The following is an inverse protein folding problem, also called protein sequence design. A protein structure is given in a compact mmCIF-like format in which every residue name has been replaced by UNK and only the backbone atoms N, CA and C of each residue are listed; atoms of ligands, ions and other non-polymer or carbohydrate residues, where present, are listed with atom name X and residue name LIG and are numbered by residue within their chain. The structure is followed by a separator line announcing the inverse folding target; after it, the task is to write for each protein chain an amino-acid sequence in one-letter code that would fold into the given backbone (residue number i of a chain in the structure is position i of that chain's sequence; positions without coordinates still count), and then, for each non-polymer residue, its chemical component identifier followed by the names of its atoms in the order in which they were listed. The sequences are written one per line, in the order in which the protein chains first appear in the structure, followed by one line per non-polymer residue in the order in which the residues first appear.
data_IF_235523918698
#
_entry.id   IF_235523918698
#
_cell.length_a   1.000
_cell.length_b   1.000
_cell.length_c   1.000
_cell.angle_alpha   90.00
_cell.angle_beta   90.00
_cell.angle_gamma   90.00
#
_symmetry.space_group_name_H-M   'P 1'
#
loop_
_entity.id
_entity.type
_entity.pdbx_description
1 polymer ?
#
# COMPACT_ATOMS: atom_id res chain seq x y z
N UNK A 1 2.59 -9.03 0.43
CA UNK A 1 3.03 -8.18 1.73
C UNK A 1 4.34 -8.75 2.27
N UNK A 2 5.81 -8.47 1.64
CA UNK A 2 7.52 -8.76 2.67
C UNK A 2 7.65 -7.40 3.38
N UNK A 3 7.34 -6.62 4.03
CA UNK A 3 7.74 -5.41 5.07
C UNK A 3 6.59 -4.66 5.45
N UNK A 4 6.86 -4.23 6.76
CA UNK A 4 6.14 -3.29 7.35
C UNK A 4 7.26 -2.39 8.04
N UNK A 5 6.87 -1.23 7.65
CA UNK A 5 8.22 -0.49 8.17
C UNK A 5 7.33 0.95 9.01
N UNK A 6 7.41 1.37 9.97
CA UNK A 6 6.69 2.25 10.73
C UNK A 6 4.99 2.38 10.05
N UNK A 7 4.40 3.37 9.40
CA UNK A 7 3.32 3.36 8.87
C UNK A 7 3.35 2.88 7.27
N UNK A 8 3.84 2.45 6.54
CA UNK A 8 4.81 1.97 5.39
C UNK A 8 4.19 0.57 5.18
N UNK A 9 3.48 -0.39 4.07
CA UNK A 9 3.35 -1.66 3.92
C UNK A 9 4.28 -1.85 2.51
N UNK A 10 5.06 -2.38 2.57
CA UNK A 10 5.76 -3.12 1.04
C UNK A 10 5.34 -4.20 0.45
N UNK A 11 5.29 -4.66 -0.79
CA UNK A 11 4.82 -5.49 -1.66
C UNK A 11 5.40 -5.73 -2.28
N UNK A 12 6.12 -7.24 -2.49
CA UNK A 12 6.04 -7.61 -4.38
C UNK A 12 5.42 -7.90 -5.14
N UNK A 13 5.21 -7.16 -6.29
CA UNK A 13 3.74 -7.66 -6.83
C UNK A 13 4.13 -7.88 -8.24
N UNK A 14 3.28 -9.05 -8.92
CA UNK A 14 3.16 -9.25 -10.28
C UNK A 14 2.83 -7.92 -10.96
N UNK A 15 3.76 -7.81 -12.18
CA UNK A 15 3.15 -6.34 -12.97
C UNK A 15 1.75 -6.64 -13.33
N UNK A 16 0.88 -8.06 -13.72
CA UNK A 16 -0.35 -7.92 -14.22
C UNK A 16 -1.33 -8.14 -13.28
N UNK A 17 -0.76 -7.85 -12.40
CA UNK A 17 -1.75 -7.65 -11.10
C UNK A 17 -1.62 -5.96 -9.99
N UNK A 18 -0.68 -5.22 -10.64
CA UNK A 18 -0.87 -4.10 -10.16
C UNK A 18 -1.61 -2.94 -10.03
N UNK A 19 -2.69 -3.14 -10.49
CA UNK A 19 -3.98 -2.11 -10.23
C UNK A 19 -4.45 -2.67 -9.09
N UNK A 20 -4.96 -3.91 -9.84
CA UNK A 20 -5.89 -4.89 -8.49
C UNK A 20 -5.25 -4.74 -7.28
N UNK A 21 -4.27 -5.15 -7.02
CA UNK A 21 -3.43 -4.99 -5.50
C UNK A 21 -3.41 -3.70 -5.15
N UNK A 22 -2.99 -2.62 -5.70
CA UNK A 22 -2.83 -1.34 -5.21
C UNK A 22 -4.66 -0.80 -4.71
N UNK A 23 -5.54 -1.25 -5.66
CA UNK A 23 -7.19 -1.35 -5.20
C UNK A 23 -7.20 -1.61 -3.70
N UNK A 24 -7.48 -3.07 -3.69
CA UNK A 24 -7.09 -3.94 -2.44
C UNK A 24 -6.54 -2.98 -1.37
N UNK A 25 -5.46 -3.07 -1.30
CA UNK A 25 -4.60 -2.37 -0.14
C UNK A 25 -5.21 -1.25 -0.12
N UNK A 26 -5.05 -0.01 -0.96
CA UNK A 26 -5.82 1.17 -0.30
C UNK A 26 -6.79 0.70 0.42
N UNK A 27 -7.82 0.04 0.10
CA UNK A 27 -9.11 0.26 0.50
C UNK A 27 -9.17 -0.69 1.67
N UNK A 28 -8.48 -1.57 1.97
CA UNK A 28 -7.84 -2.62 2.73
C UNK A 28 -7.46 -1.12 4.19
N UNK A 29 -6.82 -1.04 3.77
CA UNK A 29 -5.59 0.02 4.97
C UNK A 29 -6.39 1.36 5.27
N UNK A 30 -7.67 2.21 4.24
CA UNK A 30 -8.34 3.56 5.24
C UNK A 30 -9.42 2.24 5.49
N UNK A 31 -9.92 1.53 6.04
CA UNK A 31 -10.76 0.95 6.37
C UNK A 31 -10.30 0.52 7.67
N UNK A 32 -9.08 -0.37 7.77
CA UNK A 32 -8.80 -0.87 8.85
C UNK A 32 -9.03 -0.36 10.23
N UNK A 33 -9.28 0.80 10.46
CA UNK A 33 -9.44 1.19 11.74
C UNK A 33 -10.99 2.11 11.76
N UNK A 34 -11.67 2.56 12.56
CA UNK A 34 -12.93 2.93 12.64
C UNK A 34 -12.41 4.63 13.30
N UNK A 35 -11.78 5.16 12.92
CA UNK A 35 -11.48 6.75 13.32
C UNK A 35 -12.13 8.08 13.51
N UNK A 36 -11.89 8.95 14.18
CA UNK A 36 -12.59 9.98 14.22
C UNK A 36 -11.85 10.64 13.42
N UNK A 37 -10.82 10.53 13.07
CA UNK A 37 -10.31 11.13 11.38
C UNK A 37 -9.68 10.34 10.64
N UNK A 38 -10.30 10.59 9.04
CA UNK A 38 -10.51 9.34 8.14
C UNK A 38 -8.78 8.95 8.12
N UNK A 39 -8.64 7.71 8.15
CA UNK A 39 -7.51 6.81 7.45
C UNK A 39 -7.15 7.59 5.77
N UNK A 40 -6.14 7.63 5.75
CA UNK A 40 -5.97 8.04 4.37
C UNK A 40 -4.43 7.16 3.81
N UNK A 41 -4.49 6.01 2.60
CA UNK A 41 -3.08 5.26 2.41
C UNK A 41 -2.81 6.15 0.88
N UNK A 42 -1.80 6.21 0.85
CA UNK A 42 -0.79 6.33 -0.46
C UNK A 42 -0.21 5.31 -0.85
N UNK A 43 0.26 5.29 -2.71
CA UNK A 43 0.86 4.17 -2.83
C UNK A 43 1.98 4.83 -3.97
N UNK A 44 3.12 3.89 -4.10
CA UNK A 44 4.09 4.07 -5.03
C UNK A 44 4.69 2.53 -5.84
N UNK A 45 5.00 3.01 -6.69
CA UNK A 45 5.46 1.81 -7.60
C UNK A 45 7.07 2.26 -8.05
N UNK A 46 7.74 1.37 -7.70
CA UNK A 46 9.18 1.26 -8.51
C UNK A 46 9.76 -0.05 -8.65
N UNK A 47 11.34 0.01 -8.97
CA UNK A 47 11.62 -1.25 -9.44
C UNK A 47 12.47 -1.80 -8.25
N UNK A 48 12.65 -0.69 -6.95
CA UNK A 48 13.38 -1.11 -5.92
C UNK A 48 12.31 -0.02 -4.54
N UNK A 49 12.67 -0.34 -3.53
CA UNK A 49 12.38 0.14 -2.53
C UNK A 49 12.00 2.17 -2.56
N UNK A 50 13.54 2.34 -2.80
CA UNK A 50 13.91 3.78 -3.01
C UNK A 50 13.09 4.38 -4.42
N UNK A 51 12.33 3.57 -5.38
CA UNK A 51 11.61 4.42 -6.25
C UNK A 51 10.21 4.28 -5.87
N UNK A 52 10.12 3.47 -4.87
CA UNK A 52 8.54 3.47 -4.92
C UNK A 52 7.75 4.29 -3.73
N UNK A 53 8.95 4.25 -2.79
CA UNK A 53 8.95 5.67 -1.86
C UNK A 53 8.60 7.49 -2.47
#
# INVERSE_FOLDING_TARGET
MILQVHDELNFSVPVSEKERVEEIVIEEMERACRMHVPLKADCGWGKNWLEAH
#
